data_IF_700343215883
#
_entry.id   IF_700343215883
#
_cell.length_a   1.000
_cell.length_b   1.000
_cell.length_c   1.000
_cell.angle_alpha   90.00
_cell.angle_beta   90.00
_cell.angle_gamma   90.00
#
_symmetry.space_group_name_H-M   'P 1'
#
loop_
_entity.id
_entity.type
_entity.pdbx_description
1 polymer ?
#
# COMPACT_ATOMS: atom_id res chain seq x y z
N UNK A 1 -39.15 -25.32 -5.89
CA UNK A 1 -39.81 -25.76 -4.76
C UNK A 1 -39.25 -25.14 -3.62
N UNK A 2 -39.66 -24.34 -2.80
CA UNK A 2 -39.45 -24.06 -1.61
C UNK A 2 -39.12 -24.87 -0.37
N UNK A 3 -38.07 -25.01 0.45
CA UNK A 3 -38.32 -25.35 1.61
C UNK A 3 -36.81 -24.27 2.03
N UNK A 4 -37.31 -23.41 3.24
CA UNK A 4 -37.95 -23.00 4.65
C UNK A 4 -36.86 -24.15 5.49
N UNK A 5 -36.04 -23.45 6.22
CA UNK A 5 -36.24 -23.14 7.87
C UNK A 5 -35.56 -24.15 8.82
N UNK A 6 -34.41 -23.74 9.83
CA UNK A 6 -34.08 -24.20 11.02
C UNK A 6 -32.85 -24.18 11.13
N UNK A 7 -31.91 -23.52 12.51
CA UNK A 7 -32.68 -22.89 13.70
C UNK A 7 -31.29 -22.77 14.26
N UNK A 8 -32.10 -21.70 15.32
CA UNK A 8 -31.36 -21.60 16.40
C UNK A 8 -30.80 -22.69 17.07
N UNK A 9 -30.03 -22.20 17.65
CA UNK A 9 -29.73 -22.67 19.67
C UNK A 9 -28.42 -22.14 20.35
N UNK A 10 -28.58 -21.01 21.12
CA UNK A 10 -27.91 -21.36 22.80
C UNK A 10 -27.98 -22.43 23.46
N UNK A 11 -26.72 -22.65 23.95
CA UNK A 11 -26.64 -23.39 25.08
C UNK A 11 -25.38 -23.77 25.54
N UNK A 12 -24.81 -23.31 26.93
CA UNK A 12 -23.30 -23.12 27.25
C UNK A 12 -22.70 -24.48 27.91
N UNK A 13 -22.21 -24.75 29.14
CA UNK A 13 -21.79 -23.82 30.30
C UNK A 13 -20.15 -23.77 30.62
N UNK A 14 -19.57 -22.78 31.36
CA UNK A 14 -18.96 -22.77 32.16
C UNK A 14 -17.76 -23.74 32.82
N UNK A 15 -16.22 -23.63 33.04
CA UNK A 15 -15.82 -23.49 33.88
C UNK A 15 -14.50 -22.50 34.38
N UNK A 16 -14.55 -21.99 35.63
CA UNK A 16 -13.44 -20.96 36.44
C UNK A 16 -12.47 -21.63 36.85
N UNK A 17 -11.75 -21.51 37.37
CA UNK A 17 -10.56 -21.80 38.19
C UNK A 17 -9.98 -20.79 38.34
N UNK A 18 -9.33 -20.32 39.62
CA UNK A 18 -8.48 -18.98 40.02
C UNK A 18 -7.50 -19.14 40.95
N UNK A 19 -6.10 -18.66 41.05
CA UNK A 19 -5.40 -17.89 42.34
C UNK A 19 -4.05 -19.04 42.07
N UNK A 20 -3.09 -19.01 42.08
CA UNK A 20 -2.17 -18.41 43.67
C UNK A 20 -1.54 -17.33 42.81
N UNK A 21 -1.08 -16.07 43.62
CA UNK A 21 -0.10 -15.18 44.36
C UNK A 21 0.81 -15.80 45.56
N UNK A 22 2.28 -16.18 45.22
CA UNK A 22 3.47 -16.29 46.03
C UNK A 22 4.37 -16.31 45.69
N UNK A 23 5.56 -15.80 46.03
CA UNK A 23 5.97 -14.88 46.66
C UNK A 23 7.47 -13.93 46.46
N UNK A 24 7.10 -13.14 47.85
CA UNK A 24 8.53 -12.36 48.14
C UNK A 24 9.95 -13.25 48.68
N UNK A 25 11.20 -12.66 48.19
CA UNK A 25 12.49 -13.09 49.52
C UNK A 25 13.31 -13.06 48.68
N UNK A 26 14.40 -11.89 49.26
CA UNK A 26 15.61 -11.51 49.30
C UNK A 26 16.78 -12.86 50.05
N UNK A 27 17.26 -13.03 49.76
CA UNK A 27 19.06 -13.54 50.38
C UNK A 27 19.98 -13.93 49.85
N UNK A 28 21.24 -13.80 50.76
CA UNK A 28 22.66 -13.74 49.19
C UNK A 28 23.43 -15.20 49.61
N UNK A 29 24.29 -16.50 49.09
CA UNK A 29 25.70 -16.31 48.78
C UNK A 29 25.50 -17.25 47.73
N UNK A 30 27.33 -17.36 47.88
CA UNK A 30 27.93 -17.39 46.72
C UNK A 30 28.17 -18.75 45.82
N UNK A 31 28.77 -18.65 44.92
CA UNK A 31 29.71 -19.47 44.21
C UNK A 31 29.21 -20.97 43.20
N UNK A 32 29.72 -20.88 41.74
CA UNK A 32 30.02 -21.64 40.83
C UNK A 32 29.91 -21.06 39.82
N UNK A 33 31.46 -20.62 39.23
CA UNK A 33 31.53 -20.21 37.98
C UNK A 33 30.90 -21.39 36.82
N UNK A 34 29.43 -21.24 35.80
CA UNK A 34 29.63 -21.54 34.67
C UNK A 34 29.10 -20.85 33.67
N UNK A 35 30.12 -20.25 32.68
CA UNK A 35 29.74 -19.16 31.53
C UNK A 35 28.74 -19.11 31.64
N UNK A 36 27.70 -18.17 31.02
CA UNK A 36 26.30 -17.92 30.65
C UNK A 36 26.80 -18.11 28.79
N UNK A 37 26.17 -18.95 28.52
CA UNK A 37 26.48 -19.10 26.86
C UNK A 37 24.84 -17.59 26.49
N UNK A 38 25.41 -17.13 26.03
CA UNK A 38 24.82 -15.74 25.24
C UNK A 38 23.52 -16.84 24.51
N UNK A 39 22.37 -16.13 25.09
CA UNK A 39 21.28 -16.78 24.38
C UNK A 39 21.17 -16.49 22.76
N UNK A 40 21.35 -17.22 21.93
CA UNK A 40 21.37 -17.36 20.71
C UNK A 40 19.82 -16.48 20.03
N UNK A 41 20.00 -15.56 19.07
CA UNK A 41 18.73 -14.75 19.26
C UNK A 41 19.22 -15.48 17.84
N UNK A 42 17.65 -16.42 18.24
CA UNK A 42 16.82 -17.26 17.02
C UNK A 42 16.66 -16.07 15.54
N UNK A 43 17.21 -16.43 14.52
CA UNK A 43 16.52 -15.92 13.19
C UNK A 43 15.25 -14.69 13.02
N UNK A 44 15.42 -13.72 13.26
CA UNK A 44 14.56 -13.18 13.03
C UNK A 44 13.94 -13.71 11.50
N UNK A 45 12.44 -14.09 11.22
CA UNK A 45 12.03 -14.61 9.74
C UNK A 45 11.85 -12.63 9.63
N UNK A 46 13.04 -12.71 8.16
CA UNK A 46 12.91 -11.54 7.59
C UNK A 46 11.51 -11.33 6.98
N UNK A 47 10.82 -10.20 7.35
CA UNK A 47 9.51 -9.96 7.11
C UNK A 47 9.44 -9.67 5.58
N UNK A 48 8.68 -9.98 5.12
CA UNK A 48 8.63 -8.82 3.40
C UNK A 48 9.02 -7.54 3.42
N UNK A 49 8.45 -7.23 4.41
CA UNK A 49 9.02 -5.34 4.29
C UNK A 49 10.20 -5.13 5.06
N UNK A 50 11.22 -6.13 4.99
CA UNK A 50 12.54 -6.21 5.00
C UNK A 50 13.47 -5.85 4.40
N UNK A 51 13.05 -6.15 2.66
CA UNK A 51 13.47 -6.11 1.77
C UNK A 51 13.02 -4.87 0.61
N UNK A 52 12.33 -4.42 1.32
CA UNK A 52 11.65 -2.90 0.70
C UNK A 52 11.83 -1.53 1.17
N UNK A 53 12.55 -0.72 0.43
CA UNK A 53 12.83 0.55 0.95
C UNK A 53 11.85 0.94 1.83
N UNK A 54 12.36 1.48 3.37
CA UNK A 54 11.22 2.22 3.64
C UNK A 54 10.82 3.25 3.14
N UNK A 55 10.61 4.11 2.41
CA UNK A 55 10.51 5.11 1.70
C UNK A 55 9.51 4.82 0.51
N UNK A 56 9.04 3.64 0.55
CA UNK A 56 7.93 3.08 -0.89
C UNK A 56 6.50 3.27 0.14
N UNK A 57 5.84 3.59 -0.67
CA UNK A 57 4.56 3.73 -0.26
C UNK A 57 3.61 2.49 -1.36
N UNK A 58 2.71 2.21 -0.54
CA UNK A 58 1.93 1.42 -1.67
C UNK A 58 0.75 1.87 -2.14
N UNK A 59 0.73 1.57 -3.75
CA UNK A 59 -0.35 2.04 -4.89
C UNK A 59 -1.92 1.40 -4.10
N UNK A 60 -2.49 2.42 -4.55
CA UNK A 60 -4.04 2.34 -4.70
C UNK A 60 -4.15 1.22 -5.80
N UNK A 61 -4.90 -0.09 -4.90
CA UNK A 61 -5.35 -0.97 -5.89
C UNK A 61 -6.99 -0.88 -6.22
N UNK A 62 -7.21 -0.95 -7.47
CA UNK A 62 -9.02 -1.05 -8.15
C UNK A 62 -9.77 -2.26 -7.82
N UNK A 63 -8.79 -3.59 -6.80
CA UNK A 63 -9.40 -4.76 -7.07
C UNK A 63 -10.74 -4.75 -6.02
N UNK A 64 -11.80 -5.16 -6.19
CA UNK A 64 -13.10 -4.50 -5.42
C UNK A 64 -13.18 -5.92 -4.09
N UNK A 65 -12.89 -6.73 -4.28
CA UNK A 65 -12.67 -7.67 -2.79
C UNK A 65 -11.74 -9.10 -3.41
N UNK A 66 -11.12 -9.54 -1.96
CA UNK A 66 -10.78 -11.23 -1.94
C UNK A 66 -9.21 -10.35 -1.85
N UNK A 67 -8.69 -11.10 -1.30
CA UNK A 67 -6.49 -10.95 -0.78
C UNK A 67 -6.05 -11.22 -2.40
N UNK A 68 -5.23 -9.97 -2.06
CA UNK A 68 -4.48 -9.44 -3.38
C UNK A 68 -3.90 -10.37 -4.21
N UNK A 69 -3.24 -11.29 -4.52
CA UNK A 69 -2.41 -11.79 -5.29
C UNK A 69 -0.68 -11.27 -5.32
N UNK A 70 -1.04 -10.36 -6.08
CA UNK A 70 0.62 -9.08 -5.43
C UNK A 70 -0.01 -7.95 -5.05
N UNK A 71 0.94 -7.17 -4.54
CA UNK A 71 1.22 -5.92 -3.80
C UNK A 71 2.10 -5.06 -4.73
N UNK A 72 1.70 -3.53 -5.01
CA UNK A 72 2.54 -2.95 -5.49
C UNK A 72 3.11 -1.83 -4.62
N UNK A 73 4.10 -1.23 -4.69
CA UNK A 73 4.86 -0.35 -3.56
C UNK A 73 5.55 0.83 -4.21
N UNK A 74 5.58 1.62 -4.34
CA UNK A 74 6.52 3.10 -5.33
C UNK A 74 6.94 3.98 -5.06
N UNK A 75 8.18 4.53 -5.22
CA UNK A 75 8.69 5.60 -4.77
C UNK A 75 9.23 7.08 -5.94
N UNK A 76 8.54 7.57 -5.50
CA UNK A 76 8.99 9.18 -6.53
C UNK A 76 10.61 9.55 -6.37
N UNK A 77 11.35 9.02 -7.07
CA UNK A 77 12.64 10.00 -6.74
C UNK A 77 12.46 11.37 -6.47
N UNK A 78 12.33 11.94 -6.73
CA UNK A 78 12.54 13.24 -6.69
C UNK A 78 10.57 14.21 -6.93
N UNK A 79 10.43 15.15 -6.48
CA UNK A 79 9.38 15.75 -6.69
C UNK A 79 9.52 16.26 -8.21
N UNK A 80 7.93 15.71 -8.77
CA UNK A 80 7.60 15.86 -9.96
C UNK A 80 7.63 17.02 -10.80
N UNK A 81 8.57 17.75 -11.45
CA UNK A 81 7.97 18.87 -12.30
C UNK A 81 7.80 19.07 -13.80
N UNK A 82 7.27 19.99 -14.36
CA UNK A 82 7.23 20.11 -15.53
C UNK A 82 8.37 20.41 -16.53
N UNK A 83 8.77 19.32 -17.56
CA UNK A 83 9.41 19.45 -19.05
C UNK A 83 10.50 18.36 -18.11
N UNK A 84 10.71 18.02 -17.19
CA UNK A 84 11.72 17.38 -16.17
C UNK A 84 11.15 15.79 -15.83
N UNK A 85 12.14 15.00 -16.86
CA UNK A 85 12.27 13.81 -16.47
C UNK A 85 11.92 13.53 -15.02
N UNK A 86 11.23 11.72 -14.78
CA UNK A 86 10.53 11.79 -13.40
C UNK A 86 10.85 10.40 -13.73
N UNK A 87 11.95 9.66 -12.53
CA UNK A 87 11.99 8.05 -12.29
C UNK A 87 11.04 7.86 -11.35
N UNK A 88 9.98 6.66 -11.42
CA UNK A 88 9.20 6.21 -10.53
C UNK A 88 9.74 5.09 -10.07
N UNK A 89 10.47 4.26 -8.95
CA UNK A 89 11.06 3.09 -8.70
C UNK A 89 9.35 2.30 -8.19
N UNK A 90 9.75 1.29 -8.72
CA UNK A 90 7.86 0.16 -8.56
C UNK A 90 8.83 -1.22 -7.71
N UNK A 91 8.06 -1.79 -6.79
CA UNK A 91 8.50 -3.15 -6.11
C UNK A 91 7.01 -3.86 -6.24
N UNK A 92 6.73 -4.63 -7.12
CA UNK A 92 6.05 -5.79 -7.14
C UNK A 92 6.26 -7.30 -5.80
N UNK A 93 5.33 -6.95 -5.15
CA UNK A 93 5.99 -8.53 -3.87
C UNK A 93 4.35 -9.45 -4.35
N UNK A 94 4.94 -10.77 -4.37
CA UNK A 94 3.98 -11.83 -4.95
C UNK A 94 3.53 -11.57 -3.15
N UNK A 95 2.01 -12.22 -3.28
CA UNK A 95 1.37 -12.13 -1.90
C UNK A 95 0.92 -13.37 -1.85
N UNK A 96 0.42 -14.16 -2.76
CA UNK A 96 -0.24 -15.82 -3.00
C UNK A 96 1.06 -16.47 -3.41
N UNK A 97 1.20 -17.66 -2.81
CA UNK A 97 2.23 -19.11 -3.30
C UNK A 97 1.90 -19.50 -4.33
N UNK A 98 2.58 -20.14 -5.27
CA UNK A 98 2.11 -20.94 -6.52
C UNK A 98 1.46 -20.08 -7.61
N UNK A 99 2.20 -18.89 -7.77
CA UNK A 99 1.95 -18.30 -8.79
C UNK A 99 2.77 -19.07 -10.24
N UNK A 100 2.43 -19.22 -11.39
CA UNK A 100 3.06 -20.09 -12.79
C UNK A 100 3.50 -18.53 -13.06
N UNK A 101 2.86 -17.29 -13.24
CA UNK A 101 3.79 -16.17 -14.04
C UNK A 101 3.47 -15.07 -13.32
N UNK A 102 3.91 -13.89 -13.41
CA UNK A 102 3.69 -12.71 -13.22
C UNK A 102 4.15 -11.64 -14.41
N UNK A 103 3.13 -10.83 -14.81
CA UNK A 103 3.51 -9.79 -16.00
C UNK A 103 3.03 -8.59 -15.53
N UNK A 104 3.58 -7.37 -16.77
CA UNK A 104 2.35 -6.06 -16.60
C UNK A 104 2.81 -5.34 -17.72
N UNK A 105 1.91 -4.46 -17.46
CA UNK A 105 2.15 -3.17 -18.14
C UNK A 105 1.73 -1.80 -17.85
N UNK A 106 2.47 -0.69 -17.95
CA UNK A 106 2.12 1.06 -17.53
C UNK A 106 1.59 1.77 -18.84
N UNK A 107 0.38 2.28 -17.84
CA UNK A 107 0.18 3.12 -18.88
C UNK A 107 -0.24 4.55 -18.14
N UNK A 108 -0.13 5.86 -18.59
CA UNK A 108 -0.12 7.03 -18.05
C UNK A 108 -1.37 8.01 -18.47
N UNK A 109 -1.75 8.88 -17.71
CA UNK A 109 -2.68 9.84 -18.35
C UNK A 109 -2.43 10.69 -18.98
N UNK A 110 -3.40 11.44 -19.48
CA UNK A 110 -3.29 12.81 -20.24
C UNK A 110 -2.51 13.95 -19.96
N UNK A 111 -1.36 14.39 -19.78
CA UNK A 111 -0.82 15.20 -19.36
C UNK A 111 0.89 14.74 -18.67
N UNK A 112 0.86 13.44 -19.00
CA UNK A 112 2.16 12.42 -18.73
C UNK A 112 2.80 11.90 -19.68
N UNK A 113 4.08 11.42 -20.43
CA UNK A 113 4.37 11.46 -21.29
C UNK A 113 4.90 10.02 -20.94
N UNK A 114 5.13 8.58 -21.42
CA UNK A 114 5.63 7.51 -20.67
C UNK A 114 7.19 7.60 -21.73
N UNK A 115 8.50 7.54 -21.14
CA UNK A 115 9.59 7.31 -22.04
C UNK A 115 9.88 6.09 -21.62
N UNK A 116 10.24 5.19 -20.61
CA UNK A 116 10.41 4.24 -20.30
C UNK A 116 10.42 3.29 -19.48
N UNK A 117 9.93 2.13 -18.93
CA UNK A 117 8.99 0.87 -18.37
C UNK A 117 7.84 0.61 -18.67
N UNK A 118 7.68 0.77 -20.00
CA UNK A 118 6.06 0.69 -20.31
C UNK A 118 5.59 -0.94 -20.28
N UNK A 119 6.82 -1.92 -19.94
CA UNK A 119 6.40 -3.57 -20.15
C UNK A 119 7.35 -3.86 -18.76
N UNK A 120 5.98 -4.45 -17.76
CA UNK A 120 6.84 -5.60 -16.61
C UNK A 120 7.20 -6.55 -17.29
N UNK A 121 8.55 -6.83 -17.70
CA UNK A 121 8.60 -8.45 -17.71
C UNK A 121 8.31 -9.53 -16.91
N UNK A 122 7.89 -10.18 -17.69
CA UNK A 122 7.51 -11.83 -16.86
C UNK A 122 8.73 -12.52 -16.63
N UNK A 123 7.68 -13.03 -15.32
CA UNK A 123 8.85 -13.21 -14.39
C UNK A 123 7.97 -14.70 -13.64
N UNK A 124 8.51 -15.67 -14.33
CA UNK A 124 7.91 -17.47 -13.93
C UNK A 124 8.63 -17.43 -12.60
N UNK A 125 7.12 -18.22 -11.72
CA UNK A 125 7.68 -18.56 -10.82
C UNK A 125 7.73 -17.91 -9.57
N UNK A 126 7.07 -16.90 -9.38
CA UNK A 126 8.17 -16.06 -8.43
C UNK A 126 7.96 -16.09 -7.55
N UNK A 127 8.40 -16.49 -6.69
CA UNK A 127 8.50 -16.21 -4.85
C UNK A 127 7.80 -15.74 -4.41
N UNK A 128 6.70 -16.05 -3.37
CA UNK A 128 6.29 -14.92 -2.23
C UNK A 128 7.15 -14.91 -1.24
N UNK A 129 6.92 -12.89 -1.20
CA UNK A 129 7.33 -11.93 -0.62
C UNK A 129 8.83 -11.65 -1.09
N UNK A 130 9.22 -12.64 -2.25
CA UNK A 130 10.65 -11.78 -2.76
C UNK A 130 10.07 -10.55 -3.51
N UNK A 131 10.75 -9.14 -3.88
CA UNK A 131 10.33 -8.67 -4.37
C UNK A 131 11.10 -8.06 -5.48
N UNK A 132 9.95 -7.93 -6.83
CA UNK A 132 10.45 -7.90 -8.25
C UNK A 132 10.56 -6.68 -8.41
N UNK A 133 11.53 -5.46 -8.60
CA UNK A 133 11.88 -4.47 -8.98
C UNK A 133 11.02 -4.10 -10.69
N UNK A 134 10.72 -3.18 -10.56
CA UNK A 134 10.54 -2.34 -11.94
C UNK A 134 10.96 -0.75 -11.54
N UNK A 135 11.13 -0.28 -13.02
CA UNK A 135 11.82 1.29 -13.06
C UNK A 135 10.64 2.07 -14.12
N UNK A 136 9.99 2.48 -13.85
CA UNK A 136 8.97 3.78 -14.61
C UNK A 136 9.93 4.95 -14.69
N UNK A 137 10.11 5.53 -16.11
CA UNK A 137 10.25 6.83 -16.62
C UNK A 137 9.25 7.76 -17.30
N UNK A 138 8.65 8.96 -16.78
CA UNK A 138 7.56 9.69 -17.52
C UNK A 138 8.29 10.91 -17.77
N UNK A 139 7.77 11.59 -18.37
CA UNK A 139 8.07 12.87 -18.56
C UNK A 139 6.36 13.84 -18.27
N UNK A 140 6.43 14.85 -17.31
CA UNK A 140 5.09 15.31 -17.06
C UNK A 140 5.32 16.81 -18.04
N UNK A 141 3.87 17.04 -18.47
CA UNK A 141 4.06 18.00 -19.66
C UNK A 141 3.07 19.71 -19.45
N UNK A 142 2.70 19.25 -18.30
CA UNK A 142 1.53 20.39 -17.61
C UNK A 142 1.49 20.29 -16.37
N UNK A 143 1.77 21.20 -15.69
CA UNK A 143 0.99 21.31 -14.18
C UNK A 143 -0.33 20.50 -13.59
N UNK A 144 0.02 19.85 -12.76
CA UNK A 144 -1.12 19.02 -11.99
C UNK A 144 -1.43 18.13 -11.23
N UNK A 145 -2.40 17.13 -10.97
CA UNK A 145 -2.53 15.97 -10.48
C UNK A 145 -2.73 14.80 -11.40
N UNK A 146 -1.92 13.94 -11.56
CA UNK A 146 -2.09 12.66 -12.61
C UNK A 146 -1.94 11.31 -12.28
N UNK A 147 -2.47 10.19 -12.80
CA UNK A 147 -2.34 8.74 -12.27
C UNK A 147 -1.57 8.28 -13.39
N UNK A 148 -0.57 7.39 -12.73
CA UNK A 148 0.44 6.86 -13.33
C UNK A 148 -0.69 4.84 -12.98
N UNK A 149 -0.58 4.39 -14.25
CA UNK A 149 -1.17 2.93 -13.86
C UNK A 149 -1.09 1.66 -14.04
N UNK A 150 -0.55 0.89 -13.46
CA UNK A 150 0.32 -0.36 -13.64
C UNK A 150 -0.75 -1.92 -13.56
N UNK A 151 -1.11 -2.36 -14.79
CA UNK A 151 -1.73 -3.59 -15.10
C UNK A 151 -0.81 -4.44 -14.35
N UNK A 152 -1.05 -5.31 -13.47
CA UNK A 152 -0.12 -6.65 -13.15
C UNK A 152 -1.11 -7.70 -13.47
N UNK A 153 -0.31 -8.74 -14.21
CA UNK A 153 -1.14 -9.95 -14.68
C UNK A 153 -0.95 -10.99 -13.81
N UNK A 154 -1.39 -12.03 -13.44
CA UNK A 154 -0.83 -12.72 -12.77
C UNK A 154 -1.91 -14.51 -13.22
N UNK A 155 -0.53 -15.47 -13.55
CA UNK A 155 -1.32 -16.90 -13.86
C UNK A 155 -0.83 -17.85 -12.96
N UNK A 156 -2.05 -18.49 -12.62
CA UNK A 156 -1.99 -19.60 -11.31
C UNK A 156 -2.87 -20.55 -11.67
N UNK A 157 -2.34 -21.98 -11.92
CA UNK A 157 -3.29 -23.08 -11.75
C UNK A 157 -4.14 -23.18 -13.34
N UNK A 158 -3.74 -22.45 -14.49
CA UNK A 158 -3.82 -22.27 -15.66
C UNK A 158 -5.13 -21.19 -15.68
N UNK A 159 -5.39 -21.11 -15.01
CA UNK A 159 -6.10 -19.02 -14.04
C UNK A 159 -5.89 -18.10 -14.51
N UNK A 160 -5.60 -16.71 -15.41
CA UNK A 160 -5.04 -15.53 -15.35
C UNK A 160 -6.23 -14.72 -14.82
N UNK A 161 -5.61 -13.64 -13.75
CA UNK A 161 -6.10 -12.41 -13.24
C UNK A 161 -5.45 -11.53 -12.97
N UNK A 162 -6.08 -10.18 -13.36
CA UNK A 162 -5.29 -9.17 -13.61
C UNK A 162 -5.60 -8.24 -12.66
N UNK A 163 -4.64 -7.17 -11.81
CA UNK A 163 -5.31 -6.22 -10.78
C UNK A 163 -4.63 -4.81 -11.30
N UNK A 164 -5.12 -3.59 -11.16
CA UNK A 164 -4.95 -2.60 -11.71
C UNK A 164 -4.57 -1.72 -10.61
N UNK A 165 -3.22 -1.13 -10.63
CA UNK A 165 -2.43 -0.23 -9.39
C UNK A 165 -1.97 1.40 -9.72
N UNK A 166 -3.08 2.11 -9.32
CA UNK A 166 -2.99 3.54 -9.59
C UNK A 166 -1.67 3.94 -8.55
N UNK A 167 -1.01 5.62 -9.28
CA UNK A 167 0.35 5.46 -8.40
C UNK A 167 -0.10 6.99 -8.90
N UNK A 168 -0.60 8.14 -7.83
CA UNK A 168 -0.98 9.65 -7.86
C UNK A 168 0.49 10.09 -8.52
N UNK A 169 0.32 11.02 -9.18
CA UNK A 169 2.04 12.21 -9.16
C UNK A 169 0.91 13.59 -9.69
N UNK A 170 2.04 14.11 -8.34
CA UNK A 170 1.53 15.47 -8.24
C UNK A 170 2.87 16.57 -8.86
N UNK A 171 1.82 17.22 -10.20
CA UNK A 171 3.26 17.87 -10.63
C UNK A 171 3.11 19.52 -10.29
N UNK A 172 3.93 19.93 -10.19
CA UNK A 172 4.45 21.53 -10.04
C UNK A 172 3.92 21.71 -8.09
N UNK A 173 3.17 22.94 -8.24
CA UNK A 173 2.30 22.63 -7.20
C UNK A 173 1.34 22.62 -7.03
N UNK A 174 0.25 21.59 -7.90
CA UNK A 174 -0.16 20.56 -7.31
C UNK A 174 -1.84 21.45 -7.85
N UNK A 175 -2.31 22.60 -8.61
CA UNK A 175 -3.20 23.25 -8.64
C UNK A 175 -3.34 24.39 -7.46
N UNK A 176 -4.14 25.62 -7.57
CA UNK A 176 -4.86 26.28 -6.81
C UNK A 176 -5.60 25.80 -5.68
N UNK A 177 -5.76 25.91 -4.59
CA UNK A 177 -7.04 25.40 -3.81
C UNK A 177 -8.03 26.37 -4.83
N UNK A 178 -9.44 25.65 -4.23
CA UNK A 178 -10.55 26.81 -4.85
C UNK A 178 -10.92 27.72 -4.32
N UNK A 179 -10.51 29.30 -4.77
CA UNK A 179 -10.46 30.53 -4.20
C UNK A 179 -11.92 30.30 -3.87
N UNK A 180 -12.46 30.53 -2.82
CA UNK A 180 -13.85 30.54 -2.01
C UNK A 180 -14.85 32.10 -2.28
N UNK A 181 -15.33 31.99 -3.15
CA UNK A 181 -15.60 33.62 -3.62
C UNK A 181 -16.46 34.41 -2.62
N UNK A 182 -15.54 35.28 -2.13
CA UNK A 182 -15.93 36.18 -0.81
C UNK A 182 -17.20 36.98 -1.37
N UNK A 183 -17.92 36.60 -0.87
CA UNK A 183 -19.40 37.80 -1.08
C UNK A 183 -19.04 38.86 -0.65
N UNK A 184 -18.16 39.74 -1.26
CA UNK A 184 -18.48 41.23 -0.92
C UNK A 184 -19.88 41.82 -1.46
N UNK A 185 -20.13 42.15 0.46
CA UNK A 185 -21.05 43.70 0.56
C UNK A 185 -21.17 44.24 -0.27
N UNK A 186 -22.26 44.34 -1.00
CA UNK A 186 -22.66 45.65 -1.47
C UNK A 186 -23.69 46.60 -0.39
N UNK A 187 -23.18 46.77 0.35
CA UNK A 187 -24.38 47.90 1.24
C UNK A 187 -24.48 49.05 0.48
N UNK A 188 -25.44 49.55 -0.18
CA UNK A 188 -26.37 50.54 -0.78
C UNK A 188 -27.78 50.79 0.13
N UNK A 189 -27.58 51.56 1.22
CA UNK A 189 -27.96 52.79 1.44
C UNK A 189 -28.01 54.23 1.40
N UNK A 190 -28.27 54.71 0.67
CA UNK A 190 -29.60 55.90 0.85
C UNK A 190 -30.41 56.01 -0.45
N UNK A 191 -31.78 56.98 -0.18
CA UNK A 191 -32.47 58.07 1.02
C UNK A 191 -33.76 58.16 0.74
N UNK A 192 -34.77 58.68 1.72
CA UNK A 192 -35.82 58.69 2.01
C UNK A 192 -35.68 60.21 2.24
N UNK A 193 -36.45 60.64 1.23
CA UNK A 193 -36.91 62.24 0.83
C UNK A 193 -38.08 62.29 1.28
N UNK A 194 -38.54 62.95 1.84
CA UNK A 194 -40.01 63.69 2.23
C UNK A 194 -40.77 64.40 1.29
N UNK A 195 -42.09 64.20 1.07
CA UNK A 195 -43.23 65.52 0.95
C UNK A 195 -44.63 64.70 1.27
#
# INVERSE_FOLDING_TARGET
>A
MYLRRGGFNNLGPALAASVMLVGCGSDETPGAARGAAKPAIAPRRTQPGDLVSPNMVSAVSSAHSGPASVQLKFELRERPDVARPLDIDVVILPAASGLDRLYGRVEVADGLQLAEGAQIAPTDRPVEGTPIRHSIKILPTRDGIFTVNAVVSVDAAGQSSSQTFSIPVIVGSGSPAPVKPSSATTATKPAAAAR
#
